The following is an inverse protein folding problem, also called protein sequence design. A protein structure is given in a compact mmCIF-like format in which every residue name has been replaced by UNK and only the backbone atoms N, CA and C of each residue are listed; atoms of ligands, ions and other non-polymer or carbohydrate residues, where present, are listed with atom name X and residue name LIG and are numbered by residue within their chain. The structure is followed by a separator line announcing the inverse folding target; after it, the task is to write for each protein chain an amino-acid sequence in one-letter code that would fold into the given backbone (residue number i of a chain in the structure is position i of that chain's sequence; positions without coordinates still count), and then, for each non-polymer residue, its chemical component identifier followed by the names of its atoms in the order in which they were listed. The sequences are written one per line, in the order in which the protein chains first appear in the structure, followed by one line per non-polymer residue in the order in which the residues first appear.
data_IF_984287163303
#
_entry.id   IF_984287163303
#
_cell.length_a   1.000
_cell.length_b   1.000
_cell.length_c   1.000
_cell.angle_alpha   90.00
_cell.angle_beta   90.00
_cell.angle_gamma   90.00
#
_symmetry.space_group_name_H-M   'P 1'
#
loop_
_entity.id
_entity.type
_entity.pdbx_description
1 polymer ?
#
# COMPACT_ATOMS: atom_id res chain seq x y z
N UNK A 1 18.24 9.81 -19.63
CA UNK A 1 16.50 9.70 -19.28
C UNK A 1 17.13 10.22 -18.00
N UNK A 2 16.38 11.45 -18.02
CA UNK A 2 15.94 12.37 -16.75
C UNK A 2 14.46 11.64 -16.38
N UNK A 3 14.88 10.69 -14.78
CA UNK A 3 13.81 10.20 -14.24
C UNK A 3 13.32 11.66 -13.67
N UNK A 4 11.99 11.65 -13.63
CA UNK A 4 11.35 12.43 -12.59
C UNK A 4 11.68 12.27 -11.06
N UNK A 5 11.54 13.08 -10.48
CA UNK A 5 11.83 12.62 -8.58
C UNK A 5 11.01 11.92 -8.21
N UNK A 6 11.34 10.29 -7.90
CA UNK A 6 10.86 9.75 -7.51
C UNK A 6 10.40 10.58 -6.10
N UNK A 7 9.16 10.78 -5.92
CA UNK A 7 8.58 11.99 -4.87
C UNK A 7 7.53 11.04 -4.33
N UNK A 8 7.11 11.13 -2.83
CA UNK A 8 6.06 10.05 -2.47
C UNK A 8 4.47 10.17 -2.95
N UNK A 9 4.49 10.95 -3.71
CA UNK A 9 3.10 11.58 -4.16
C UNK A 9 2.38 10.31 -5.00
N UNK A 10 3.34 9.66 -5.78
CA UNK A 10 2.82 8.06 -6.56
C UNK A 10 2.16 7.36 -5.75
N UNK A 11 2.99 6.93 -4.53
CA UNK A 11 2.43 6.42 -3.33
C UNK A 11 1.21 6.57 -2.52
N UNK A 12 1.34 7.88 -2.19
CA UNK A 12 0.32 8.67 -1.49
C UNK A 12 -0.91 8.63 -2.40
N UNK A 13 -0.94 8.82 -3.56
CA UNK A 13 -1.73 8.64 -4.38
C UNK A 13 -2.77 7.23 -4.43
N UNK A 14 -1.63 6.35 -4.82
CA UNK A 14 -2.48 5.06 -4.63
C UNK A 14 -2.78 4.57 -3.41
N UNK A 15 -2.46 4.77 -2.69
CA UNK A 15 -2.88 4.63 -1.29
C UNK A 15 -4.47 5.15 -0.78
N UNK A 16 -4.56 6.67 -1.01
CA UNK A 16 -5.86 7.00 -0.94
C UNK A 16 -6.80 6.85 -1.81
N UNK A 17 -6.40 6.13 -2.95
CA UNK A 17 -7.27 5.59 -3.67
C UNK A 17 -7.96 4.41 -3.54
N UNK A 18 -6.90 3.55 -3.03
CA UNK A 18 -7.21 2.07 -2.06
C UNK A 18 -8.03 2.18 -1.34
N UNK A 19 -7.62 3.34 -0.06
CA UNK A 19 -7.96 3.12 1.06
C UNK A 19 -10.26 4.02 0.59
N UNK A 20 -10.00 4.53 -0.26
CA UNK A 20 -11.21 5.38 -0.51
C UNK A 20 -12.39 4.33 -1.65
N UNK A 21 -11.98 2.95 -1.85
CA UNK A 21 -12.38 2.07 -2.47
C UNK A 21 -13.84 1.38 -1.38
N UNK A 22 -15.34 1.23 -2.48
CA UNK A 22 -16.60 0.96 -1.82
C UNK A 22 -16.10 -0.05 -1.63
N UNK A 23 -17.04 -0.68 -0.16
CA UNK A 23 -17.28 -2.31 -0.25
C UNK A 23 -17.59 -3.20 -1.21
N UNK A 24 -18.11 -2.33 -1.99
CA UNK A 24 -18.53 -3.07 -3.52
C UNK A 24 -17.45 -3.30 -4.56
N UNK A 25 -16.60 -3.04 -4.28
CA UNK A 25 -15.22 -3.00 -5.27
C UNK A 25 -14.87 -4.15 -5.44
N UNK A 26 -14.63 -5.01 -6.44
CA UNK A 26 -14.06 -6.60 -7.13
C UNK A 26 -12.85 -6.79 -6.42
N UNK A 27 -13.15 -7.71 -5.79
CA UNK A 27 -11.71 -9.02 -5.52
C UNK A 27 -10.49 -8.59 -6.90
N UNK A 28 -10.90 -8.79 -7.81
CA UNK A 28 -9.69 -8.15 -8.59
C UNK A 28 -9.05 -6.68 -8.70
N UNK A 29 -10.04 -6.16 -8.25
CA UNK A 29 -9.68 -4.72 -8.04
C UNK A 29 -8.85 -4.76 -6.76
N UNK A 30 -9.42 -4.71 -6.02
CA UNK A 30 -8.84 -4.86 -4.51
C UNK A 30 -7.24 -5.55 -4.56
N UNK A 31 -7.62 -6.41 -5.42
CA UNK A 31 -6.08 -7.57 -5.16
C UNK A 31 -4.81 -6.91 -6.38
N UNK A 32 -5.52 -6.23 -7.56
CA UNK A 32 -4.41 -5.06 -8.70
C UNK A 32 -4.08 -3.89 -7.87
N UNK A 33 -5.25 -3.37 -7.10
CA UNK A 33 -5.12 -1.91 -6.75
C UNK A 33 -3.88 -2.38 -5.41
N UNK A 34 -3.81 -3.10 -4.55
CA UNK A 34 -2.73 -3.22 -3.37
C UNK A 34 -1.66 -3.71 -4.11
N UNK A 35 -1.41 -4.59 -5.15
CA UNK A 35 0.14 -4.91 -5.03
C UNK A 35 0.23 -3.55 -6.01
N UNK A 36 -0.38 -2.76 -6.68
CA UNK A 36 0.12 -1.09 -6.98
C UNK A 36 0.94 -0.48 -6.35
N UNK A 37 -0.06 -0.43 -5.05
CA UNK A 37 0.30 0.56 -4.20
C UNK A 37 1.77 -0.42 -3.63
N UNK A 38 1.26 -1.09 -2.70
CA UNK A 38 3.04 -1.77 -2.59
C UNK A 38 4.20 -1.51 -3.82
N UNK A 39 4.61 -1.98 -4.58
CA UNK A 39 4.99 -1.51 -5.95
C UNK A 39 4.92 0.11 -5.89
N UNK A 40 4.52 0.94 -5.73
CA UNK A 40 4.93 2.47 -5.62
C UNK A 40 5.47 2.26 -4.14
N UNK A 41 5.48 1.69 -3.38
CA UNK A 41 6.15 2.01 -1.95
C UNK A 41 7.60 1.28 -1.86
N UNK A 42 7.69 0.44 -2.49
CA UNK A 42 9.20 -0.77 -2.48
C UNK A 42 9.90 0.52 -4.16
N UNK A 43 9.39 1.29 -4.88
CA UNK A 43 9.81 1.78 -5.49
C UNK A 43 10.90 2.66 -4.80
N UNK A 44 9.79 3.63 -4.47
CA UNK A 44 10.37 5.14 -3.47
C UNK A 44 11.43 4.69 -3.05
N UNK A 45 11.48 3.06 -1.89
CA UNK A 45 12.57 2.87 -0.98
C UNK A 45 13.65 2.05 -1.75
N UNK A 46 13.52 1.92 -3.17
CA UNK A 46 14.56 1.38 -4.12
C UNK A 46 15.47 2.63 -4.26
N UNK A 47 15.00 3.75 -4.54
CA UNK A 47 15.24 4.97 -4.55
C UNK A 47 15.66 6.34 -3.60
N UNK A 48 15.44 5.67 -2.53
CA UNK A 48 15.92 6.64 -1.31
C UNK A 48 17.57 6.41 -0.74
N UNK A 49 17.99 7.08 -0.14
CA UNK A 49 19.18 6.92 1.20
C UNK A 49 18.82 6.87 2.19
N UNK A 50 17.29 6.86 2.33
CA UNK A 50 17.24 6.84 3.56
C UNK A 50 16.08 5.41 3.75
N UNK A 51 16.47 4.11 3.01
CA UNK A 51 15.44 3.39 3.00
C UNK A 51 14.89 2.49 4.33
N UNK A 52 15.71 2.49 5.34
CA UNK A 52 15.60 2.12 6.61
C UNK A 52 14.33 3.01 7.05
N UNK A 53 14.09 4.45 7.04
CA UNK A 53 13.13 5.25 7.55
C UNK A 53 11.80 4.95 7.21
N UNK A 54 11.88 3.97 5.94
CA UNK A 54 10.49 3.76 5.70
C UNK A 54 9.99 2.08 6.10
N UNK A 55 10.75 1.36 6.68
CA UNK A 55 10.68 -0.11 7.19
C UNK A 55 9.57 -0.29 8.11
N UNK A 56 9.00 0.70 8.89
CA UNK A 56 7.33 0.49 9.39
C UNK A 56 6.33 0.28 8.13
N UNK A 57 6.28 1.11 7.33
CA UNK A 57 5.36 1.53 6.45
C UNK A 57 5.17 -0.08 5.62
N UNK A 58 6.31 0.00 5.03
CA UNK A 58 6.95 -1.21 4.48
C UNK A 58 6.53 -2.39 5.06
N UNK A 59 6.53 -2.73 6.58
CA UNK A 59 6.05 -3.89 7.10
C UNK A 59 4.32 -3.75 7.68
N UNK A 60 3.94 -2.71 7.18
CA UNK A 60 2.02 -2.99 7.15
C UNK A 60 1.79 -3.03 5.72
N UNK A 61 2.61 -2.78 4.80
CA UNK A 61 2.10 -3.03 3.57
C UNK A 61 2.15 -4.44 2.92
N UNK A 62 3.53 -4.95 3.67
CA UNK A 62 4.00 -6.23 3.08
C UNK A 62 3.50 -7.26 3.75
N UNK A 63 4.35 -7.98 4.79
CA UNK A 63 3.68 -8.86 5.26
C UNK A 63 2.14 -9.02 5.72
N UNK A 64 2.31 -7.83 6.51
CA UNK A 64 0.38 -7.86 7.48
C UNK A 64 -0.13 -7.54 6.40
N UNK A 65 -0.11 -6.41 5.36
CA UNK A 65 -0.97 -6.57 3.81
C UNK A 65 -1.18 -7.65 3.55
N UNK A 66 -0.15 -8.30 3.04
CA UNK A 66 -0.48 -9.24 2.45
C UNK A 66 -1.15 -10.46 2.39
N UNK A 67 -1.12 -10.53 4.20
CA UNK A 67 -2.06 -11.95 5.09
C UNK A 67 -3.64 -10.89 5.16
N UNK A 68 -3.70 -9.74 4.86
CA UNK A 68 -5.39 -9.24 5.21
C UNK A 68 -5.77 -9.69 3.65
N UNK A 69 -4.90 -9.03 2.46
CA UNK A 69 -5.41 -9.15 1.09
C UNK A 69 -5.92 -10.93 0.97
N UNK A 70 -5.10 -11.84 1.54
CA UNK A 70 -5.48 -13.32 1.74
C UNK A 70 -6.51 -14.19 2.21
N UNK A 71 -6.77 -13.25 3.13
CA UNK A 71 -8.20 -13.63 4.13
C UNK A 71 -8.80 -12.82 3.16
N UNK A 72 -9.12 -11.84 2.67
CA UNK A 72 -10.00 -11.10 2.21
C UNK A 72 -10.38 -11.93 0.36
N UNK A 73 -9.29 -12.33 0.04
CA UNK A 73 -9.59 -13.19 -1.01
C UNK A 73 -10.24 -14.40 -1.18
N UNK A 74 -10.49 -14.77 0.83
CA UNK A 74 -10.83 -16.04 0.93
C UNK A 74 -12.37 -15.91 1.00
N UNK A 75 -12.71 -14.68 1.09
CA UNK A 75 -14.17 -14.11 1.29
C UNK A 75 -14.61 -14.11 3.23
N UNK A 76 -13.10 -13.26 3.65
CA UNK A 76 -13.28 -12.96 5.08
C UNK A 76 -13.47 -11.13 4.62
N UNK A 77 -14.65 -10.76 4.96
CA UNK A 77 -15.03 -9.44 4.53
C UNK A 77 -14.45 -8.83 5.34
N UNK A 78 -13.93 -8.48 6.77
CA UNK A 78 -13.77 -7.90 7.77
C UNK A 78 -12.13 -7.89 7.64
N UNK A 79 -11.42 -8.50 6.52
CA UNK A 79 -9.90 -8.17 6.13
C UNK A 79 -10.10 -7.17 5.40
N UNK A 80 -10.56 -6.86 4.39
CA UNK A 80 -10.77 -5.61 3.77
C UNK A 80 -10.39 -4.68 4.58
N UNK A 81 -11.06 -4.02 5.92
CA UNK A 81 -11.08 -3.32 6.20
C UNK A 81 -9.79 -3.04 6.98
N UNK A 82 -9.25 -3.96 7.10
CA UNK A 82 -8.17 -4.28 8.08
C UNK A 82 -6.94 -3.98 7.04
N UNK A 83 -7.26 -4.33 5.70
CA UNK A 83 -6.25 -4.29 4.24
C UNK A 83 -6.07 -3.05 4.26
N UNK A 84 -6.85 -2.17 4.47
CA UNK A 84 -7.52 -0.60 4.17
C UNK A 84 -6.67 0.19 5.44
N UNK A 85 -6.54 -0.32 6.59
CA UNK A 85 -6.19 0.28 7.92
C UNK A 85 -4.54 0.30 7.94
N UNK A 86 -4.28 -0.80 7.04
CA UNK A 86 -3.00 -1.15 6.88
C UNK A 86 -2.07 -0.06 5.97
N UNK A 87 -3.00 0.05 4.71
CA UNK A 87 -2.48 0.96 4.24
C UNK A 87 -2.58 2.42 4.16
N UNK A 88 -3.69 2.82 5.33
CA UNK A 88 -3.46 4.30 5.48
C UNK A 88 -2.47 4.35 6.83
N UNK A 89 -2.12 3.03 7.41
CA UNK A 89 -1.38 3.31 8.63
C UNK A 89 0.38 3.58 8.45
N UNK A 90 0.48 2.66 6.63
CA UNK A 90 1.42 3.21 6.12
C UNK A 90 1.63 4.68 5.93
N UNK A 91 0.94 5.26 5.40
CA UNK A 91 0.70 6.82 5.30
C UNK A 91 1.60 7.79 5.96
N UNK A 92 0.94 7.37 7.25
CA UNK A 92 0.86 8.23 8.25
C UNK A 92 2.74 7.88 8.89
N UNK A 93 3.54 6.41 8.50
CA UNK A 93 4.63 6.46 8.82
C UNK A 93 5.54 6.58 8.02
N UNK A 94 5.15 7.08 6.92
CA UNK A 94 6.12 7.24 6.20
C UNK A 94 7.27 8.64 6.62
N UNK A 95 8.08 8.68 6.16
CA UNK A 95 9.25 9.87 6.60
C UNK A 95 8.38 11.43 5.87
N UNK A 96 9.06 12.22 6.71
CA UNK A 96 8.50 13.58 6.02
C UNK A 96 9.09 14.35 5.16
#
# INVERSE_FOLDING_TARGET
MDQPPFSHTDFIDRANYFIGLPITASAVQVNSLFWFSRLALESLIDHTDACFSYGPAWRLIGQTGEKNLQAYLRGEDVALERLKANVAESLLLLPQ
#
